data_IF_779410597048
#
_entry.id   IF_779410597048
#
_cell.length_a   1.000
_cell.length_b   1.000
_cell.length_c   1.000
_cell.angle_alpha   90.00
_cell.angle_beta   90.00
_cell.angle_gamma   90.00
#
_symmetry.space_group_name_H-M   'P 1'
#
loop_
_entity.id
_entity.type
_entity.pdbx_description
1 polymer ?
#
# COMPACT_ATOMS: atom_id res chain seq x y z
N UNK A 1 -24.84 -12.14 6.74
CA UNK A 1 -24.52 -11.16 5.47
C UNK A 1 -23.49 -10.07 5.93
N UNK A 2 -22.15 -9.93 5.22
CA UNK A 2 -20.90 -8.82 4.87
C UNK A 2 -21.99 -7.64 4.00
N UNK A 3 -22.05 -6.14 4.73
CA UNK A 3 -22.59 -5.10 3.28
C UNK A 3 -21.13 -4.73 3.48
N UNK A 4 -20.70 -4.09 2.05
CA UNK A 4 -19.52 -3.03 1.99
C UNK A 4 -20.01 -1.54 2.10
N UNK A 5 -19.11 -0.37 2.07
CA UNK A 5 -19.57 0.78 1.67
C UNK A 5 -19.80 0.82 1.02
N UNK A 6 -20.45 2.36 0.53
CA UNK A 6 -20.75 2.06 -0.60
C UNK A 6 -19.35 3.51 -1.17
N UNK A 7 -18.98 3.22 -2.67
CA UNK A 7 -17.98 3.73 -3.12
C UNK A 7 -17.66 5.05 -3.11
N UNK A 8 -18.64 5.51 -3.32
CA UNK A 8 -18.79 7.84 -3.08
C UNK A 8 -17.79 7.74 -1.23
N UNK A 9 -18.81 7.15 -0.10
CA UNK A 9 -18.58 6.66 1.07
C UNK A 9 -16.78 6.41 1.21
N UNK A 10 -16.82 5.33 0.54
CA UNK A 10 -15.05 5.51 0.48
C UNK A 10 -14.00 6.25 0.13
N UNK A 11 -14.62 6.66 -0.83
CA UNK A 11 -13.68 8.07 -1.89
C UNK A 11 -13.79 9.29 -0.89
N UNK A 12 -14.63 9.37 -0.28
CA UNK A 12 -14.93 10.47 0.85
C UNK A 12 -13.69 10.47 2.17
N UNK A 13 -14.23 9.17 2.59
CA UNK A 13 -12.51 9.06 3.94
C UNK A 13 -11.64 8.68 2.82
N UNK A 14 -11.44 8.59 2.05
CA UNK A 14 -9.90 8.27 1.73
C UNK A 14 -9.59 9.97 1.57
N UNK A 15 -10.09 10.90 0.57
CA UNK A 15 -10.32 12.32 0.31
C UNK A 15 -9.87 12.87 2.10
N UNK A 16 -10.22 12.59 3.42
CA UNK A 16 -10.82 13.02 4.66
C UNK A 16 -8.94 12.40 5.25
N UNK A 17 -8.27 11.21 4.64
CA UNK A 17 -7.31 10.90 5.37
C UNK A 17 -7.37 10.20 6.17
N UNK A 18 -8.51 9.01 6.07
CA UNK A 18 -9.17 7.74 6.83
C UNK A 18 -8.62 7.01 6.46
N UNK A 19 -8.37 5.63 7.27
CA UNK A 19 -8.10 4.39 6.51
C UNK A 19 -9.37 4.01 6.40
N UNK A 20 -8.91 2.66 4.67
CA UNK A 20 -10.03 1.79 4.32
C UNK A 20 -9.57 0.58 4.80
N UNK A 21 -10.30 -0.75 4.65
CA UNK A 21 -9.89 -2.05 4.33
C UNK A 21 -11.13 -2.15 3.32
N UNK A 22 -9.79 -2.50 2.46
CA UNK A 22 -9.91 -2.83 0.73
C UNK A 22 -10.05 -4.56 0.75
N UNK A 23 -11.14 -5.19 0.16
CA UNK A 23 -10.40 -6.74 0.10
C UNK A 23 -11.07 -6.60 -1.40
N UNK A 24 -10.12 -8.13 -1.89
CA UNK A 24 -10.25 -8.37 -2.97
C UNK A 24 -11.26 -9.93 -3.68
N UNK A 25 -11.36 -10.32 -4.71
CA UNK A 25 -12.34 -11.19 -4.71
C UNK A 25 -11.59 -13.02 -3.90
N UNK A 26 -12.53 -13.23 -3.76
CA UNK A 26 -12.17 -14.75 -3.17
C UNK A 26 -11.24 -15.85 -4.44
N UNK A 27 -11.39 -15.47 -5.54
CA UNK A 27 -10.98 -16.03 -6.74
C UNK A 27 -9.75 -15.69 -7.09
N UNK A 28 -9.34 -14.37 -6.37
CA UNK A 28 -7.66 -13.94 -6.37
C UNK A 28 -6.84 -14.14 -5.24
N UNK A 29 -6.65 -13.24 -4.33
CA UNK A 29 -5.78 -13.23 -3.14
C UNK A 29 -6.94 -13.45 -1.86
N UNK A 30 -8.36 -13.09 -1.58
CA UNK A 30 -9.01 -13.33 -0.86
C UNK A 30 -8.69 -12.53 0.47
N UNK A 31 -7.83 -11.44 0.05
CA UNK A 31 -7.30 -10.41 1.39
C UNK A 31 -7.81 -9.48 1.77
N UNK A 32 -7.88 -8.98 2.80
CA UNK A 32 -7.99 -6.90 2.65
C UNK A 32 -6.77 -6.16 3.15
N UNK A 33 -6.59 -5.31 2.78
CA UNK A 33 -5.44 -4.58 2.89
C UNK A 33 -6.12 -3.09 3.62
N UNK A 34 -5.22 -2.29 4.24
CA UNK A 34 -5.35 -0.95 4.67
C UNK A 34 -5.09 -0.26 4.23
N UNK A 35 -5.61 0.69 3.83
CA UNK A 35 -5.01 1.83 2.76
C UNK A 35 -5.42 3.09 3.19
N UNK A 36 -3.93 4.11 2.96
CA UNK A 36 -4.70 5.45 3.47
C UNK A 36 -4.12 6.08 2.18
N UNK A 37 -4.77 7.28 2.18
CA UNK A 37 -3.63 8.29 1.02
C UNK A 37 -2.78 8.97 1.26
N UNK A 38 -1.44 8.92 0.38
CA UNK A 38 -0.16 8.77 0.61
C UNK A 38 -0.04 10.06 1.39
N UNK A 39 -1.19 10.92 0.54
CA UNK A 39 -0.09 12.54 0.74
C UNK A 39 -1.08 13.11 2.44
N UNK A 40 -1.53 12.23 3.01
CA UNK A 40 -2.19 12.08 4.26
C UNK A 40 -1.33 10.97 5.53
N UNK A 41 -0.98 10.58 5.04
CA UNK A 41 -0.39 9.66 6.06
C UNK A 41 0.41 9.90 7.00
N UNK A 42 0.56 9.53 8.31
CA UNK A 42 1.29 10.04 9.37
C UNK A 42 1.78 9.07 9.76
N UNK A 43 2.87 9.11 10.58
CA UNK A 43 3.76 8.26 11.67
C UNK A 43 2.70 7.47 12.28
N UNK A 44 1.65 7.38 12.99
CA UNK A 44 0.67 7.54 13.57
C UNK A 44 -0.62 6.13 12.55
N UNK A 45 -0.61 6.58 11.53
CA UNK A 45 -1.01 5.86 10.77
C UNK A 45 -0.34 4.60 10.47
N UNK A 46 1.32 4.88 9.87
CA UNK A 46 1.89 4.04 9.56
C UNK A 46 1.93 2.63 11.05
N UNK A 47 1.95 3.58 11.53
CA UNK A 47 2.47 2.46 12.77
C UNK A 47 1.23 1.53 13.49
N UNK A 48 0.27 1.62 13.22
CA UNK A 48 -1.42 1.12 12.95
C UNK A 48 -1.30 0.00 12.03
N UNK A 49 -0.40 0.45 10.64
CA UNK A 49 -0.81 -0.14 9.98
C UNK A 49 0.41 -1.87 10.27
N UNK A 50 1.54 -1.46 10.83
CA UNK A 50 3.05 -2.26 11.41
C UNK A 50 2.03 -3.28 12.24
N UNK A 51 1.37 -2.38 13.61
CA UNK A 51 1.44 -3.33 14.47
C UNK A 51 0.11 -4.19 14.32
N UNK A 52 -1.16 -3.76 13.70
CA UNK A 52 -2.53 -4.60 13.55
C UNK A 52 -2.34 -5.15 12.07
N UNK A 53 -2.05 -4.86 10.97
CA UNK A 53 -2.16 -5.34 9.89
C UNK A 53 -0.81 -6.23 9.17
N UNK A 54 -0.17 -5.88 9.52
CA UNK A 54 1.76 -6.31 9.71
C UNK A 54 1.43 -6.88 8.17
N UNK A 55 1.99 -7.49 7.72
CA UNK A 55 2.26 -7.94 6.33
C UNK A 55 3.52 -6.55 6.30
N UNK A 56 3.36 -6.23 4.42
CA UNK A 56 4.53 -5.10 3.82
C UNK A 56 3.16 -3.87 3.61
N UNK A 57 4.18 -2.94 4.30
CA UNK A 57 3.63 -1.49 4.13
C UNK A 57 4.10 -1.23 2.41
N UNK A 58 3.68 -0.84 1.58
CA UNK A 58 3.57 -0.63 -0.04
C UNK A 58 3.36 1.15 -0.63
N UNK A 59 3.81 1.51 -0.83
CA UNK A 59 3.91 2.77 -1.93
C UNK A 59 3.74 2.25 -3.06
N UNK A 60 2.13 2.52 -4.21
CA UNK A 60 2.30 2.24 -5.27
C UNK A 60 2.70 3.45 -5.87
N UNK A 61 3.94 3.28 -6.97
CA UNK A 61 4.61 4.65 -7.74
C UNK A 61 4.63 4.11 -9.39
N UNK A 62 4.42 5.27 -10.08
CA UNK A 62 4.56 5.16 -11.60
C UNK A 62 5.70 4.73 -11.78
N UNK A 63 6.67 4.06 -13.18
CA UNK A 63 8.00 3.97 -13.20
C UNK A 63 8.41 5.09 -13.50
N UNK A 64 8.02 6.15 -14.09
CA UNK A 64 8.64 7.33 -14.31
C UNK A 64 9.39 7.71 -13.16
N UNK A 65 8.73 7.57 -12.01
CA UNK A 65 8.82 7.81 -10.24
C UNK A 65 10.20 7.38 -10.22
N UNK A 66 10.13 6.04 -10.29
CA UNK A 66 10.69 5.00 -9.52
C UNK A 66 12.03 5.25 -10.51
N UNK A 67 12.37 5.70 -11.73
CA UNK A 67 13.24 5.74 -12.66
C UNK A 67 14.14 6.54 -12.08
N UNK A 68 13.23 8.03 -11.97
CA UNK A 68 13.91 9.49 -11.23
C UNK A 68 14.59 9.11 -9.68
N UNK A 69 14.23 8.04 -9.07
CA UNK A 69 14.71 8.15 -7.84
C UNK A 69 15.77 6.61 -7.60
N UNK A 70 16.11 6.44 -9.04
CA UNK A 70 16.92 5.09 -9.24
C UNK A 70 16.46 4.02 -8.21
N UNK A 71 15.10 3.73 -8.34
CA UNK A 71 14.84 2.75 -7.35
C UNK A 71 14.56 1.24 -8.40
N UNK A 72 15.42 0.29 -8.36
CA UNK A 72 15.24 -1.32 -9.17
C UNK A 72 14.09 -2.00 -8.45
N UNK A 73 14.23 -2.88 -9.87
CA UNK A 73 13.24 -4.41 -9.19
C UNK A 73 14.01 -4.82 -8.66
N UNK A 74 13.09 -5.29 -7.59
CA UNK A 74 13.49 -6.76 -6.43
C UNK A 74 14.12 -7.62 -6.89
N UNK A 75 13.97 -8.27 -8.42
CA UNK A 75 14.11 -8.98 -8.30
C UNK A 75 14.38 -8.82 -10.50
N UNK A 76 15.64 -9.31 -11.14
CA UNK A 76 15.05 -9.50 -12.49
C UNK A 76 14.19 -10.05 -13.26
N UNK A 77 13.44 -11.29 -12.75
CA UNK A 77 12.58 -11.95 -13.26
C UNK A 77 11.27 -12.50 -12.12
N UNK A 78 10.30 -11.66 -12.18
CA UNK A 78 9.67 -11.76 -11.77
C UNK A 78 8.82 -13.36 -11.66
N UNK A 79 8.77 -14.05 -10.66
CA UNK A 79 7.82 -15.42 -11.02
C UNK A 79 6.36 -15.19 -10.11
N UNK A 80 6.13 -13.83 -9.35
CA UNK A 80 5.18 -14.02 -8.85
C UNK A 80 3.75 -14.55 -9.35
N UNK A 81 2.96 -15.66 -8.76
CA UNK A 81 1.35 -15.78 -9.57
C UNK A 81 0.60 -14.73 -9.92
N UNK A 82 1.06 -13.41 -9.15
CA UNK A 82 0.54 -12.27 -9.22
C UNK A 82 0.95 -11.36 -10.04
N UNK A 83 2.04 -11.90 -10.74
CA UNK A 83 2.79 -10.87 -11.44
C UNK A 83 3.17 -9.07 -10.85
N UNK A 84 3.09 -9.43 -9.49
CA UNK A 84 3.57 -7.88 -8.28
C UNK A 84 4.87 -7.83 -8.53
N UNK A 85 4.91 -6.53 -8.84
CA UNK A 85 6.08 -5.82 -9.66
C UNK A 85 6.72 -5.19 -8.29
N UNK A 86 7.20 -5.66 -7.59
CA UNK A 86 8.16 -5.12 -6.48
C UNK A 86 9.57 -4.83 -6.49
N UNK A 87 9.51 -3.46 -5.74
CA UNK A 87 11.20 -2.85 -6.21
C UNK A 87 11.89 -3.03 -4.82
N UNK A 88 13.02 -3.02 -4.97
CA UNK A 88 13.95 -2.72 -3.57
C UNK A 88 13.34 -2.16 -2.78
N UNK A 89 13.49 -2.17 -1.17
CA UNK A 89 12.61 -1.62 0.03
C UNK A 89 13.46 -0.16 0.65
N UNK A 90 12.99 0.40 0.70
CA UNK A 90 13.56 2.11 0.94
C UNK A 90 12.91 2.79 1.89
N UNK A 91 13.70 3.68 2.78
CA UNK A 91 12.82 4.95 3.62
C UNK A 91 13.77 5.77 3.04
N UNK A 92 12.70 6.89 3.94
CA UNK A 92 13.42 8.29 3.49
C UNK A 92 14.40 8.94 4.58
N UNK A 93 15.70 9.18 3.83
CA UNK A 93 16.44 9.83 4.73
C UNK A 93 16.36 10.87 5.76
N UNK A 94 15.50 11.00 6.50
CA UNK A 94 14.97 11.75 6.85
C UNK A 94 14.37 10.71 8.09
N UNK A 95 14.20 9.54 7.96
CA UNK A 95 13.41 8.92 9.09
C UNK A 95 15.18 8.76 10.09
N UNK A 96 14.36 8.23 11.07
CA UNK A 96 15.40 8.05 12.04
C UNK A 96 15.94 6.73 12.09
N UNK A 97 15.28 5.73 12.00
CA UNK A 97 16.25 4.23 11.55
C UNK A 97 15.95 3.17 10.41
N UNK A 98 15.92 4.49 9.43
CA UNK A 98 15.70 3.58 8.02
C UNK A 98 17.48 3.24 7.23
#
# INVERSE_FOLDING_TARGET
MMSFAKVEDAIEDIRQGKMLVVVDDEDRENEGDLIIAADKVTPEAVNFMATYAKGLICTPMEGERLDALDIAPMVANNTDNHETAFTVSVDAVTTDTG
#
